data_IF_164155814149
#
_entry.id   IF_164155814149
#
_cell.length_a   1.000
_cell.length_b   1.000
_cell.length_c   1.000
_cell.angle_alpha   90.00
_cell.angle_beta   90.00
_cell.angle_gamma   90.00
#
_symmetry.space_group_name_H-M   'P 1'
#
loop_
_entity.id
_entity.type
_entity.pdbx_description
1 polymer ?
#
# COMPACT_ATOMS: atom_id res chain seq x y z
N UNK A 1 17.68 1.79 -6.00
CA UNK A 1 17.49 0.85 -4.55
C UNK A 1 16.70 -0.49 -4.56
N UNK A 2 17.00 -0.89 -4.36
CA UNK A 2 16.13 -2.93 -4.50
C UNK A 2 15.68 -3.15 -3.18
N UNK A 3 15.02 -4.16 -3.80
CA UNK A 3 13.88 -4.41 -2.38
C UNK A 3 14.61 -4.64 -1.30
N UNK A 4 15.93 -5.76 -1.03
CA UNK A 4 16.46 -5.77 0.37
C UNK A 4 16.98 -5.20 0.63
N UNK A 5 16.92 -3.67 0.24
CA UNK A 5 17.41 -2.30 0.57
C UNK A 5 16.45 -1.91 1.52
N UNK A 6 15.40 -1.87 1.38
CA UNK A 6 14.31 -1.55 1.44
C UNK A 6 13.46 -2.37 2.83
N UNK A 7 13.62 -3.45 2.76
CA UNK A 7 13.49 -4.41 3.29
C UNK A 7 14.41 -4.11 4.88
N UNK A 8 15.69 -3.45 4.23
CA UNK A 8 17.01 -4.09 5.86
C UNK A 8 16.64 -2.00 6.41
N UNK A 9 16.09 -0.99 5.57
CA UNK A 9 15.76 0.29 6.08
C UNK A 9 14.31 -0.17 7.19
N UNK A 10 13.07 -0.76 6.62
CA UNK A 10 12.20 -0.93 7.29
C UNK A 10 12.10 -1.80 8.75
N UNK A 11 13.05 -2.90 8.56
CA UNK A 11 13.36 -3.94 9.65
C UNK A 11 13.91 -2.99 10.89
N UNK A 12 14.74 -1.85 10.53
CA UNK A 12 15.70 -1.09 11.41
C UNK A 12 14.74 0.30 11.54
N UNK A 13 13.64 0.25 11.34
CA UNK A 13 12.69 1.16 12.27
C UNK A 13 12.65 2.58 11.29
N UNK A 14 13.12 2.49 10.25
CA UNK A 14 13.61 4.09 9.21
C UNK A 14 12.15 4.07 8.13
N UNK A 15 11.92 5.32 8.51
CA UNK A 15 11.02 5.57 7.60
C UNK A 15 11.55 5.21 5.91
N UNK A 16 10.31 4.89 5.08
CA UNK A 16 10.70 4.65 3.65
C UNK A 16 10.25 6.08 2.93
N UNK A 17 10.70 6.15 1.77
CA UNK A 17 10.38 7.47 1.06
C UNK A 17 8.84 7.29 0.15
N UNK A 18 8.47 8.26 -0.73
CA UNK A 18 7.67 7.78 -1.40
C UNK A 18 7.85 7.32 -2.79
N UNK A 19 9.08 6.89 -3.34
CA UNK A 19 9.69 6.06 -4.43
C UNK A 19 9.68 4.75 -4.05
N UNK A 20 9.97 4.77 -2.72
CA UNK A 20 10.81 3.68 -2.38
C UNK A 20 9.23 2.57 -1.70
N UNK A 21 8.33 3.13 -1.53
CA UNK A 21 7.18 2.65 -1.41
C UNK A 21 6.09 2.32 -2.69
N UNK A 22 6.48 3.46 -3.70
CA UNK A 22 5.94 3.31 -5.07
C UNK A 22 6.36 1.82 -5.70
N UNK A 23 7.57 1.68 -5.68
CA UNK A 23 8.83 0.78 -5.81
C UNK A 23 8.59 -0.80 -5.11
N UNK A 24 7.51 -0.78 -4.04
CA UNK A 24 7.05 -1.81 -3.59
C UNK A 24 5.80 -2.05 -4.22
N UNK A 25 4.61 -1.18 -4.36
CA UNK A 25 3.39 -1.52 -4.45
C UNK A 25 3.29 -1.74 -6.25
N UNK A 26 4.27 -1.06 -7.13
CA UNK A 26 4.46 -1.86 -8.42
C UNK A 26 5.36 -2.97 -8.46
N UNK A 27 5.72 -3.48 -7.70
CA UNK A 27 6.55 -4.64 -8.22
C UNK A 27 6.10 -5.88 -7.57
N UNK A 28 4.62 -5.55 -6.27
CA UNK A 28 3.90 -6.28 -5.50
C UNK A 28 2.60 -6.60 -6.84
N UNK A 29 2.08 -5.20 -7.57
CA UNK A 29 1.21 -5.35 -8.69
C UNK A 29 1.63 -5.93 -10.12
N UNK A 30 2.60 -5.83 -10.19
CA UNK A 30 3.38 -6.45 -11.47
C UNK A 30 4.09 -7.70 -10.96
N UNK A 31 4.04 -8.33 -10.42
CA UNK A 31 4.81 -9.33 -9.65
C UNK A 31 6.15 -9.69 -10.01
N UNK A 32 7.13 -8.51 -10.32
CA UNK A 32 8.21 -8.48 -10.23
C UNK A 32 8.94 -8.27 -8.98
N UNK A 33 8.52 -8.65 -7.71
CA UNK A 33 8.98 -8.84 -6.94
C UNK A 33 8.50 -10.21 -5.82
N UNK A 34 9.45 -10.92 -5.93
CA UNK A 34 9.23 -12.61 -5.65
C UNK A 34 8.27 -11.80 -4.04
N UNK A 35 6.95 -13.53 -3.83
CA UNK A 35 6.36 -13.34 -2.25
C UNK A 35 7.49 -13.64 -0.95
N UNK A 36 8.58 -13.95 -1.34
CA UNK A 36 9.45 -14.57 0.03
C UNK A 36 9.70 -13.09 0.30
N UNK A 37 10.32 -12.06 -0.86
CA UNK A 37 10.33 -10.61 -0.52
C UNK A 37 9.80 -9.43 -0.14
N UNK A 38 8.41 -10.14 -0.54
CA UNK A 38 7.03 -8.90 -0.17
C UNK A 38 6.35 -9.56 1.57
N UNK A 39 6.80 -10.88 1.46
CA UNK A 39 6.35 -11.59 3.29
C UNK A 39 7.63 -10.58 4.29
N UNK A 40 8.47 -10.65 3.58
CA UNK A 40 9.89 -10.82 4.95
C UNK A 40 9.64 -8.49 5.03
N UNK A 41 9.09 -7.87 3.87
CA UNK A 41 8.73 -6.40 4.07
C UNK A 41 7.84 -6.31 4.97
N UNK A 42 6.61 -7.10 4.96
CA UNK A 42 5.20 -6.75 5.60
C UNK A 42 5.71 -7.61 7.05
N UNK A 43 6.36 -8.22 7.06
CA UNK A 43 7.29 -8.97 8.58
C UNK A 43 7.65 -7.02 9.08
N UNK A 44 8.58 -6.78 8.49
CA UNK A 44 9.34 -5.60 8.84
C UNK A 44 8.16 -4.51 9.33
N UNK A 45 7.20 -4.14 8.58
CA UNK A 45 6.02 -3.31 8.73
C UNK A 45 4.98 -4.09 9.99
N UNK A 46 4.77 -5.07 10.07
CA UNK A 46 4.53 -5.42 11.45
C UNK A 46 5.24 -5.20 12.28
N UNK A 47 5.98 -5.46 12.75
CA UNK A 47 7.11 -5.10 13.69
C UNK A 47 7.24 -3.46 14.14
N UNK A 48 7.37 -2.59 12.72
CA UNK A 48 8.10 -1.57 12.97
C UNK A 48 6.76 0.16 12.68
N UNK A 49 5.66 -0.66 12.09
CA UNK A 49 4.74 0.21 11.69
C UNK A 49 5.27 0.84 10.33
N UNK A 50 4.20 1.85 10.03
CA UNK A 50 4.26 2.86 9.01
C UNK A 50 3.56 4.15 9.65
N UNK A 51 4.45 5.70 9.55
CA UNK A 51 3.91 6.72 9.56
C UNK A 51 2.56 7.23 8.81
N UNK A 52 1.59 8.29 8.92
CA UNK A 52 0.85 8.56 8.40
C UNK A 52 1.39 8.67 7.33
N UNK A 53 2.17 9.03 6.97
CA UNK A 53 2.51 9.64 5.88
C UNK A 53 2.93 8.48 4.83
N UNK A 54 3.80 7.41 5.38
CA UNK A 54 4.24 6.11 4.55
C UNK A 54 2.76 5.70 4.05
N UNK A 55 1.85 5.46 5.23
CA UNK A 55 0.39 5.01 4.73
C UNK A 55 -0.12 5.42 3.62
N UNK A 56 -0.27 6.93 4.15
CA UNK A 56 -1.07 7.47 2.64
C UNK A 56 -0.34 7.38 1.00
N UNK A 57 0.87 7.58 1.45
CA UNK A 57 1.91 7.12 0.48
C UNK A 57 1.93 5.82 -0.67
N UNK A 58 1.92 4.50 0.29
CA UNK A 58 1.59 3.81 -0.03
C UNK A 58 0.12 2.94 -0.70
N UNK A 59 -1.18 3.58 -0.09
CA UNK A 59 -2.26 3.79 -0.50
C UNK A 59 -2.39 4.39 -1.77
N UNK A 60 -1.76 5.30 -1.88
CA UNK A 60 -1.58 6.23 -3.18
C UNK A 60 -1.04 5.36 -4.45
N UNK A 61 -0.15 4.91 -3.88
CA UNK A 61 0.80 3.49 -5.05
C UNK A 61 0.10 2.56 -4.97
N UNK A 62 -0.25 1.77 -4.35
CA UNK A 62 -1.06 0.64 -4.56
C UNK A 62 -2.58 1.00 -5.58
N UNK A 63 -3.14 2.39 -4.75
CA UNK A 63 -3.90 3.00 -6.00
C UNK A 63 -4.28 3.53 -7.43
N UNK A 64 -2.81 2.83 -7.66
CA UNK A 64 -1.63 3.91 -9.01
C UNK A 64 -1.52 2.62 -9.70
N UNK A 65 -0.97 1.70 -8.67
CA UNK A 65 -0.73 0.83 -9.77
C UNK A 65 -1.63 -0.28 -10.92
N UNK A 66 -2.98 0.22 -10.65
CA UNK A 66 -3.72 -0.53 -11.43
C UNK A 66 -5.24 0.62 -11.90
N UNK A 67 -6.32 0.23 -12.43
CA UNK A 67 -6.97 1.41 -12.86
C UNK A 67 -7.89 1.94 -11.83
N UNK A 68 -8.20 3.32 -12.19
CA UNK A 68 -8.08 4.21 -11.13
C UNK A 68 -9.82 4.93 -12.22
N UNK A 69 -11.36 4.52 -11.61
CA UNK A 69 -12.07 4.98 -12.05
C UNK A 69 -12.49 6.28 -12.17
N UNK A 70 -12.99 6.59 -13.16
CA UNK A 70 -13.36 8.26 -13.92
C UNK A 70 -14.97 8.01 -13.55
N UNK A 71 -14.81 8.66 -12.41
CA UNK A 71 -16.67 8.90 -12.49
C UNK A 71 -17.23 10.69 -12.32
N UNK A 72 -16.42 11.30 -13.58
CA UNK A 72 -16.55 12.68 -13.70
C UNK A 72 -17.52 12.57 -14.42
N UNK A 73 -17.93 11.94 -15.54
CA UNK A 73 -19.34 11.90 -16.18
C UNK A 73 -20.70 11.90 -15.40
N UNK A 74 -20.87 11.15 -14.18
CA UNK A 74 -21.26 11.07 -13.14
C UNK A 74 -21.93 12.26 -12.56
N UNK A 75 -22.95 13.03 -12.70
CA UNK A 75 -23.64 14.37 -12.28
C UNK A 75 -23.79 14.23 -10.45
N UNK A 76 -23.34 15.32 -9.49
CA UNK A 76 -23.71 15.37 -8.34
C UNK A 76 -21.84 14.63 -7.35
N UNK A 77 -21.99 14.72 -6.34
CA UNK A 77 -21.34 13.70 -5.01
C UNK A 77 -21.25 12.23 -5.20
N UNK A 78 -20.22 11.88 -5.59
CA UNK A 78 -20.25 10.06 -5.63
C UNK A 78 -19.57 10.12 -4.14
N UNK A 79 -20.21 9.00 -3.39
CA UNK A 79 -20.15 8.48 -2.15
C UNK A 79 -20.21 7.33 -1.77
N UNK A 80 -19.29 7.08 -1.44
CA UNK A 80 -19.20 5.51 -1.52
C UNK A 80 -19.11 4.87 0.21
N UNK A 81 -19.31 3.84 0.83
CA UNK A 81 -19.60 2.98 1.99
C UNK A 81 -18.36 1.89 1.84
N UNK A 82 -17.48 1.90 3.38
CA UNK A 82 -16.87 0.63 3.10
C UNK A 82 -16.74 0.73 4.51
N UNK A 83 -16.83 -1.13 5.00
CA UNK A 83 -16.76 -1.50 6.56
C UNK A 83 -15.76 -2.32 6.30
N UNK A 84 -15.00 -2.49 7.77
CA UNK A 84 -13.84 -3.30 8.04
C UNK A 84 -14.28 -4.82 8.40
N UNK A 85 -15.88 -4.92 8.45
CA UNK A 85 -16.17 -6.01 8.54
C UNK A 85 -16.82 -6.38 9.96
N UNK A 86 -17.64 -6.94 10.04
CA UNK A 86 -18.22 -7.58 12.01
C UNK A 86 -19.66 -8.45 11.62
N UNK A 87 -20.01 -9.15 12.96
CA UNK A 87 -20.95 -10.53 12.43
C UNK A 87 -22.37 -9.35 12.80
N UNK A 88 -23.06 -9.64 11.84
CA UNK A 88 -24.58 -8.87 11.40
C UNK A 88 -24.10 -8.33 11.25
N UNK A 89 -22.92 -7.79 10.15
CA UNK A 89 -23.22 -6.28 9.65
C UNK A 89 -23.71 -6.62 8.24
N UNK A 90 -25.15 -5.65 8.13
CA UNK A 90 -25.93 -5.35 7.19
C UNK A 90 -26.16 -3.87 7.26
N UNK A 91 -25.47 -3.25 6.47
CA UNK A 91 -25.57 -2.37 5.42
C UNK A 91 -24.96 -1.71 4.49
#
# INVERSE_FOLDING_TARGET
>A
MGMVEIIEKKKHGKRLTKEELAFVANGAGDGLIPDYQLAAWLMAVWFNGMTDEETAQFTLAMRDSGAVADLSAIEGVKADKHSTGGVGDKT
#
